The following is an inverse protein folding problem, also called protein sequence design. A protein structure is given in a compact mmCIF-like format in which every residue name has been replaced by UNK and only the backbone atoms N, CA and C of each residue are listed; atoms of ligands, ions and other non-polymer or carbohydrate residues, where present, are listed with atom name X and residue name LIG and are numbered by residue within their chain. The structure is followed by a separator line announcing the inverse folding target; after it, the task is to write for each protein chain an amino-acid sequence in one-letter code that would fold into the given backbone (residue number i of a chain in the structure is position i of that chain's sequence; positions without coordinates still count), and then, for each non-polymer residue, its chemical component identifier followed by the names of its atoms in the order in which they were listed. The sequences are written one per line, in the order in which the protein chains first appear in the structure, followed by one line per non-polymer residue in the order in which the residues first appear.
data_IF_158787153910
#
_entry.id   IF_158787153910
#
_cell.length_a   1.000
_cell.length_b   1.000
_cell.length_c   1.000
_cell.angle_alpha   90.00
_cell.angle_beta   90.00
_cell.angle_gamma   90.00
#
_symmetry.space_group_name_H-M   'P 1'
#
loop_
_entity.id
_entity.type
_entity.pdbx_description
1 polymer ?
#
# COMPACT_ATOMS: atom_id res chain seq x y z
N UNK A 1 27.71 7.15 -1.37
CA UNK A 1 26.64 7.08 -2.14
C UNK A 1 26.36 5.97 -3.40
N UNK A 2 25.81 4.89 -2.03
CA UNK A 2 25.25 3.35 -2.68
C UNK A 2 24.05 2.63 -2.40
N UNK A 3 23.12 2.81 -2.98
CA UNK A 3 22.32 1.90 -2.33
C UNK A 3 20.77 2.61 -3.05
N UNK A 4 20.45 4.03 -3.30
CA UNK A 4 18.98 4.42 -3.30
C UNK A 4 18.67 4.89 -5.03
N UNK A 5 19.56 4.23 -6.16
CA UNK A 5 19.02 4.64 -7.53
C UNK A 5 18.90 3.39 -7.92
N UNK A 6 18.39 2.19 -7.76
CA UNK A 6 18.05 0.80 -9.15
C UNK A 6 19.04 -0.22 -8.85
N UNK A 7 19.39 -0.73 -8.13
CA UNK A 7 19.85 -2.13 -7.49
C UNK A 7 18.42 -3.18 -7.80
N UNK A 8 18.41 -3.64 -9.01
CA UNK A 8 18.58 -5.34 -9.31
C UNK A 8 17.60 -6.07 -8.30
N UNK A 9 16.02 -5.79 -8.24
CA UNK A 9 15.46 -6.59 -8.15
C UNK A 9 15.13 -7.37 -9.04
N UNK A 10 15.32 -8.92 -9.06
CA UNK A 10 15.02 -9.62 -10.37
C UNK A 10 13.25 -9.17 -10.61
N UNK A 11 13.32 -9.15 -12.22
CA UNK A 11 11.86 -9.34 -12.79
C UNK A 11 11.34 -10.88 -12.22
N UNK A 12 10.44 -9.55 -11.56
CA UNK A 12 9.31 -11.30 -10.05
C UNK A 12 9.49 -10.89 -8.44
N UNK A 13 10.52 -9.45 -8.42
CA UNK A 13 10.13 -9.47 -6.92
C UNK A 13 9.02 -8.97 -6.59
N UNK A 14 8.00 -9.75 -5.57
CA UNK A 14 6.44 -9.76 -5.74
C UNK A 14 5.91 -8.03 -4.91
N UNK A 15 6.14 -6.98 -5.86
CA UNK A 15 5.91 -6.29 -5.55
C UNK A 15 4.14 -5.60 -5.34
N UNK A 16 3.49 -4.91 -4.87
CA UNK A 16 1.77 -4.67 -4.79
C UNK A 16 2.11 -3.55 -6.36
N UNK A 17 3.37 -3.26 -6.78
CA UNK A 17 3.17 -2.38 -8.06
C UNK A 17 2.97 -3.44 -9.43
N UNK A 18 3.91 -4.83 -9.09
CA UNK A 18 3.55 -5.61 -10.00
C UNK A 18 2.73 -6.57 -9.85
N UNK A 19 2.01 -6.99 -8.72
CA UNK A 19 0.45 -7.63 -8.93
C UNK A 19 -0.59 -6.37 -9.43
N UNK A 20 -0.30 -5.25 -9.53
CA UNK A 20 -1.40 -4.32 -10.44
C UNK A 20 -1.11 -4.19 -11.80
N UNK A 21 0.24 -4.20 -12.22
CA UNK A 21 0.79 -4.69 -13.69
C UNK A 21 0.09 -6.58 -14.00
N UNK A 22 0.49 -6.91 -12.96
CA UNK A 22 -0.12 -8.48 -13.57
C UNK A 22 -1.92 -8.43 -14.01
N UNK A 23 -2.60 -7.92 -12.85
CA UNK A 23 -3.82 -7.74 -12.55
C UNK A 23 -4.95 -7.01 -14.09
N UNK A 24 -3.65 -5.85 -14.81
CA UNK A 24 -3.65 -5.31 -15.58
C UNK A 24 -3.90 -6.00 -17.02
N UNK A 25 -2.60 -6.62 -16.92
CA UNK A 25 -2.25 -7.94 -18.28
C UNK A 25 -3.31 -9.10 -18.00
N UNK A 26 -3.50 -9.25 -17.18
CA UNK A 26 -4.63 -11.16 -16.81
C UNK A 26 -5.56 -10.92 -16.54
N UNK A 27 -6.40 -9.83 -17.12
CA UNK A 27 -7.79 -9.57 -17.16
C UNK A 27 -8.33 -11.26 -16.87
N UNK A 28 -8.46 -11.63 -17.46
CA UNK A 28 -8.79 -13.38 -17.16
C UNK A 28 -8.13 -13.66 -15.73
N UNK A 29 -7.53 -13.25 -15.08
CA UNK A 29 -7.65 -13.88 -13.38
C UNK A 29 -8.25 -12.58 -12.24
N UNK A 30 -9.01 -12.46 -12.52
CA UNK A 30 -10.12 -11.42 -11.63
C UNK A 30 -9.40 -11.81 -10.09
N UNK A 31 -8.87 -13.21 -9.48
CA UNK A 31 -8.42 -12.98 -8.27
C UNK A 31 -7.44 -11.93 -7.95
N UNK A 32 -6.53 -11.88 -9.09
CA UNK A 32 -5.45 -10.72 -8.57
C UNK A 32 -5.58 -9.65 -8.47
N UNK A 33 -7.02 -8.85 -9.23
CA UNK A 33 -7.46 -7.61 -9.00
C UNK A 33 -8.15 -7.89 -7.69
N UNK A 34 -9.07 -8.63 -7.07
CA UNK A 34 -9.72 -8.49 -5.75
C UNK A 34 -8.41 -8.52 -4.92
N UNK A 35 -7.48 -9.63 -4.79
CA UNK A 35 -6.71 -9.14 -3.67
C UNK A 35 -5.89 -8.00 -3.77
N UNK A 36 -5.44 -7.54 -4.95
CA UNK A 36 -4.95 -5.99 -4.87
C UNK A 36 -5.50 -5.20 -4.42
N UNK A 37 -7.24 -4.97 -5.00
CA UNK A 37 -7.87 -4.02 -3.96
C UNK A 37 -7.84 -4.16 -2.54
N UNK A 38 -8.08 -5.32 -2.20
CA UNK A 38 -8.32 -5.82 -0.93
C UNK A 38 -6.95 -5.25 -0.02
N UNK A 39 -6.15 -5.64 -0.50
CA UNK A 39 -4.68 -5.03 0.33
C UNK A 39 -4.53 -3.16 -0.13
N UNK A 40 -4.81 -3.11 -0.78
CA UNK A 40 -4.65 -1.17 -1.15
C UNK A 40 -6.06 -0.48 0.01
N UNK A 41 -7.03 -1.54 -0.09
CA UNK A 41 -8.24 -0.92 0.81
C UNK A 41 -7.62 -1.25 2.13
N UNK A 42 -7.17 -2.22 3.03
CA UNK A 42 -6.75 -2.13 3.96
C UNK A 42 -5.61 -1.23 4.57
N UNK A 43 -4.26 -1.16 3.72
CA UNK A 43 -3.44 -0.20 3.58
C UNK A 43 -4.14 0.97 3.92
N UNK A 44 -4.86 1.70 2.77
CA UNK A 44 -5.68 2.89 3.12
C UNK A 44 -6.34 3.30 4.43
N UNK A 45 -7.28 2.15 4.84
CA UNK A 45 -7.35 2.25 6.14
C UNK A 45 -7.17 2.40 7.31
N UNK A 46 -5.76 1.47 7.09
CA UNK A 46 -4.84 1.80 8.28
C UNK A 46 -4.35 3.28 8.52
N UNK A 47 -3.95 3.65 7.31
CA UNK A 47 -3.45 5.04 7.00
C UNK A 47 -3.99 5.88 7.57
N UNK A 48 -5.23 6.00 7.38
CA UNK A 48 -6.56 6.96 7.98
C UNK A 48 -6.53 6.79 9.36
N UNK A 49 -6.72 5.66 9.80
CA UNK A 49 -6.79 5.43 11.10
C UNK A 49 -5.40 5.83 12.09
N UNK A 50 -3.97 5.47 11.36
CA UNK A 50 -3.01 6.27 12.40
C UNK A 50 -3.40 8.27 11.68
N UNK A 51 -3.31 8.39 10.98
CA UNK A 51 -3.59 10.06 10.66
C UNK A 51 -5.00 10.48 11.86
N UNK A 52 -5.77 9.44 12.00
CA UNK A 52 -7.02 10.04 13.12
C UNK A 52 -6.65 9.64 14.61
N UNK A 53 -5.67 9.11 14.38
CA UNK A 53 -4.66 8.62 15.90
C UNK A 53 -3.47 9.55 16.59
N UNK A 54 -2.80 9.80 15.19
CA UNK A 54 -1.76 11.11 15.43
C UNK A 54 -2.95 12.46 15.66
N UNK A 55 -3.68 12.73 14.86
CA UNK A 55 -4.71 13.78 15.24
C UNK A 55 -5.52 13.97 16.66
N UNK A 56 -5.44 12.98 16.65
CA UNK A 56 -6.29 12.77 18.65
C UNK A 56 -5.31 12.86 19.84
N UNK A 57 -3.98 12.40 19.49
CA UNK A 57 -2.48 13.06 20.32
C UNK A 57 -2.38 13.69 19.91
N UNK A 58 -2.23 14.33 19.31
CA UNK A 58 -2.22 16.04 19.38
C UNK A 58 -3.49 17.40 19.25
N UNK A 59 -4.61 16.75 19.49
CA UNK A 59 -5.79 17.41 19.32
C UNK A 59 -5.78 18.11 21.07
N UNK A 60 -5.35 19.34 21.23
CA UNK A 60 -5.52 19.99 22.71
C UNK A 60 -7.09 20.04 22.97
N UNK A 61 -7.65 20.12 22.73
CA UNK A 61 -9.55 19.94 22.88
C UNK A 61 -9.87 19.30 24.50
N UNK A 62 -9.14 17.84 24.25
CA UNK A 62 -9.23 16.74 25.13
C UNK A 62 -8.72 16.94 26.83
N UNK A 63 -8.02 18.21 26.91
CA UNK A 63 -7.27 18.08 27.76
C UNK A 63 -7.95 18.92 28.73
N UNK A 64 -9.45 19.72 28.99
CA UNK A 64 -10.04 20.18 29.65
C UNK A 64 -11.26 19.56 29.74
#
# INVERSE_FOLDING_TARGET
SLDFLGFGLPIGSPSLGELLLQGKNNLQAPWLGITAFLVLAVLLSLLIFIGEAVRDAFDPSKAH
#
